data_IF_672523519235
#
_entry.id   IF_672523519235
#
_cell.length_a   1.000
_cell.length_b   1.000
_cell.length_c   1.000
_cell.angle_alpha   90.00
_cell.angle_beta   90.00
_cell.angle_gamma   90.00
#
_symmetry.space_group_name_H-M   'P 1'
#
loop_
_entity.id
_entity.type
_entity.pdbx_description
1 polymer ?
#
# COMPACT_ATOMS: atom_id res chain seq x y z
N UNK A 1 -11.32 -14.04 -4.30
CA UNK A 1 -9.88 -14.02 -4.09
C UNK A 1 -9.01 -15.51 -4.39
N UNK A 2 -10.24 -16.44 -4.08
CA UNK A 2 -9.34 -18.10 -4.71
C UNK A 2 -9.23 -18.29 -5.74
N UNK A 3 -9.88 -17.43 -6.51
CA UNK A 3 -9.74 -18.34 -7.84
C UNK A 3 -8.53 -17.67 -8.62
N UNK A 4 -8.36 -16.27 -8.11
CA UNK A 4 -6.83 -15.99 -8.79
C UNK A 4 -5.52 -16.16 -7.82
N UNK A 5 -5.84 -17.14 -7.10
CA UNK A 5 -5.10 -17.64 -5.96
C UNK A 5 -4.63 -19.05 -7.08
N UNK A 6 -5.88 -19.83 -7.41
CA UNK A 6 -6.02 -21.15 -7.58
C UNK A 6 -5.27 -21.30 -9.08
N UNK A 7 -5.69 -20.37 -9.95
CA UNK A 7 -5.25 -19.88 -11.41
C UNK A 7 -3.75 -19.49 -11.40
N UNK A 8 -3.43 -18.62 -10.56
CA UNK A 8 -2.03 -18.63 -10.50
C UNK A 8 -1.31 -19.43 -10.11
N UNK A 9 -1.62 -20.35 -9.05
CA UNK A 9 -1.02 -21.15 -8.85
C UNK A 9 -1.20 -22.49 -9.91
N UNK A 10 -2.00 -22.93 -10.34
CA UNK A 10 -1.85 -23.83 -11.32
C UNK A 10 -1.19 -23.49 -12.82
N UNK A 11 -0.99 -22.34 -12.68
CA UNK A 11 0.00 -21.67 -14.00
C UNK A 11 1.82 -21.71 -13.55
N UNK A 12 1.89 -21.60 -12.30
CA UNK A 12 3.38 -21.74 -12.06
C UNK A 12 3.89 -23.31 -12.06
N UNK A 13 2.54 -24.52 -11.61
CA UNK A 13 2.78 -25.91 -11.40
C UNK A 13 2.87 -25.51 -12.54
N UNK A 14 2.44 -25.56 -14.07
CA UNK A 14 2.39 -26.03 -15.00
C UNK A 14 3.70 -25.57 -16.63
N UNK A 15 4.28 -24.51 -16.19
CA UNK A 15 5.15 -23.83 -16.47
C UNK A 15 6.51 -24.44 -16.60
N UNK A 16 6.56 -24.95 -18.15
CA UNK A 16 7.64 -25.62 -18.41
C UNK A 16 8.91 -24.79 -18.97
N UNK A 17 8.50 -23.60 -19.49
CA UNK A 17 9.33 -22.85 -20.81
C UNK A 17 10.19 -21.75 -19.83
N UNK A 18 9.59 -21.06 -18.48
CA UNK A 18 10.25 -20.49 -17.43
C UNK A 18 10.44 -21.27 -16.16
N UNK A 19 11.25 -20.81 -15.40
CA UNK A 19 12.13 -20.85 -14.46
C UNK A 19 12.99 -20.23 -13.92
N UNK A 20 12.49 -19.95 -12.58
CA UNK A 20 13.24 -19.07 -11.56
C UNK A 20 14.79 -19.18 -11.22
N UNK A 21 15.38 -18.17 -11.57
CA UNK A 21 16.73 -18.49 -11.41
C UNK A 21 17.04 -17.87 -10.22
N UNK A 22 17.14 -18.59 -9.43
CA UNK A 22 17.29 -18.30 -7.86
C UNK A 22 19.09 -18.05 -7.65
N UNK A 23 20.09 -18.83 -8.65
CA UNK A 23 21.18 -18.21 -8.11
C UNK A 23 21.25 -16.75 -8.84
N UNK A 24 20.89 -16.54 -9.64
CA UNK A 24 20.56 -15.02 -10.02
C UNK A 24 20.20 -13.95 -9.44
N UNK A 25 19.02 -14.64 -9.05
CA UNK A 25 18.74 -13.76 -7.75
C UNK A 25 19.52 -13.35 -6.41
N UNK A 26 19.99 -14.22 -5.93
CA UNK A 26 21.01 -14.41 -4.67
C UNK A 26 22.21 -13.33 -5.16
N UNK A 27 22.84 -13.32 -6.33
CA UNK A 27 23.50 -12.93 -6.94
C UNK A 27 23.14 -11.34 -7.26
N UNK A 28 21.94 -10.92 -7.72
CA UNK A 28 21.79 -9.39 -7.78
C UNK A 28 21.53 -9.19 -6.08
N UNK A 29 20.57 -9.46 -5.28
CA UNK A 29 21.24 -9.23 -3.92
C UNK A 29 22.05 -8.89 -3.17
N UNK A 30 23.07 -9.90 -3.31
CA UNK A 30 24.04 -9.82 -2.90
C UNK A 30 25.09 -8.45 -3.15
N UNK A 31 25.09 -8.29 -4.57
CA UNK A 31 25.59 -6.86 -5.85
C UNK A 31 25.00 -5.54 -5.07
N UNK A 32 23.82 -5.58 -4.86
CA UNK A 32 23.08 -4.20 -4.50
C UNK A 32 22.77 -4.21 -2.82
N UNK A 33 22.57 -4.99 -1.84
CA UNK A 33 23.01 -5.03 -0.61
C UNK A 33 23.61 -4.43 0.70
N UNK A 34 24.57 -3.42 -0.20
CA UNK A 34 25.32 -2.24 0.16
C UNK A 34 25.20 -1.02 -0.26
N UNK A 35 23.89 -1.12 -1.39
CA UNK A 35 23.63 -0.14 -2.14
C UNK A 35 22.39 0.24 -2.20
N UNK A 36 21.70 -0.54 -1.21
CA UNK A 36 20.39 -0.08 -1.06
C UNK A 36 19.88 0.72 0.08
N UNK A 37 20.40 1.85 -0.07
CA UNK A 37 19.45 3.10 0.81
C UNK A 37 18.49 2.94 1.60
N UNK A 38 19.47 2.90 3.05
CA UNK A 38 18.25 2.80 4.55
C UNK A 38 16.82 3.49 4.08
N UNK A 39 15.47 2.91 3.14
CA UNK A 39 15.03 3.77 3.51
C UNK A 39 14.11 4.04 4.24
N UNK A 40 13.95 5.67 5.40
CA UNK A 40 13.65 6.35 6.28
C UNK A 40 11.78 6.21 5.35
N UNK A 41 11.22 5.89 6.24
CA UNK A 41 9.20 5.37 6.12
C UNK A 41 9.09 6.70 5.78
N UNK A 42 9.21 8.33 6.22
CA UNK A 42 9.07 9.15 5.79
C UNK A 42 9.89 10.17 5.29
N UNK A 43 10.33 9.65 4.24
CA UNK A 43 11.53 10.15 3.14
C UNK A 43 11.11 11.65 2.65
N UNK A 44 9.64 11.15 2.21
CA UNK A 44 9.22 12.17 1.44
C UNK A 44 8.22 13.38 2.32
N UNK A 45 8.65 12.93 3.76
CA UNK A 45 7.43 13.68 4.89
C UNK A 45 6.37 13.77 4.58
N UNK A 46 5.67 12.76 3.57
CA UNK A 46 4.13 12.32 3.58
C UNK A 46 3.41 11.78 4.62
N UNK A 47 4.44 10.96 5.19
CA UNK A 47 3.58 9.67 5.95
C UNK A 47 3.16 10.39 7.16
N UNK A 48 1.97 9.88 7.91
CA UNK A 48 1.96 9.52 9.09
C UNK A 48 2.82 8.74 9.94
N UNK A 49 3.57 8.60 11.15
CA UNK A 49 4.40 7.98 11.60
C UNK A 49 4.42 8.49 12.84
N UNK A 50 3.99 7.30 14.35
CA UNK A 50 4.51 7.47 15.72
C UNK A 50 4.80 6.28 16.50
N UNK A 51 5.12 5.10 15.88
CA UNK A 51 6.17 4.11 15.83
C UNK A 51 4.93 3.05 17.14
N UNK A 52 3.74 3.44 16.81
CA UNK A 52 2.44 3.23 17.22
C UNK A 52 1.63 2.50 16.59
N UNK A 53 0.22 1.66 16.98
CA UNK A 53 -0.55 1.29 16.36
C UNK A 53 -1.58 2.26 15.45
N UNK A 54 -1.66 3.45 15.72
CA UNK A 54 -2.37 4.58 15.02
C UNK A 54 -1.12 4.79 13.68
N UNK A 55 0.14 4.27 13.74
CA UNK A 55 0.63 4.27 12.44
C UNK A 55 0.29 2.93 11.90
N UNK A 56 -0.60 1.60 12.08
CA UNK A 56 -0.92 1.06 11.58
C UNK A 56 -2.15 0.72 10.88
N UNK A 57 -3.06 1.28 11.38
CA UNK A 57 -3.98 2.07 11.17
C UNK A 57 -4.37 3.25 10.13
N UNK A 58 -3.22 4.12 10.21
CA UNK A 58 -2.98 4.86 8.98
C UNK A 58 -2.62 3.74 7.60
N UNK A 59 -1.89 3.14 8.09
CA UNK A 59 -1.16 2.33 6.52
C UNK A 59 -2.64 1.35 5.96
N UNK A 60 -3.44 0.77 6.56
CA UNK A 60 -4.67 0.25 6.75
C UNK A 60 -5.67 0.93 5.55
N UNK A 61 -5.77 2.35 6.07
CA UNK A 61 -6.81 3.12 5.52
C UNK A 61 -5.95 3.68 4.39
N UNK A 62 -5.14 4.22 4.44
CA UNK A 62 -3.95 4.59 3.37
C UNK A 62 -4.28 3.67 2.13
N UNK A 63 -3.87 2.41 2.17
CA UNK A 63 -3.36 0.94 1.47
C UNK A 63 -4.85 0.79 1.00
N UNK A 64 -6.30 0.86 1.44
CA UNK A 64 -7.59 0.80 1.32
C UNK A 64 -7.63 2.08 0.34
N UNK A 65 -7.49 2.96 0.50
CA UNK A 65 -7.93 4.20 -0.51
C UNK A 65 -7.24 4.25 -2.01
N UNK A 66 -5.88 4.17 -1.29
CA UNK A 66 -4.65 4.01 -2.65
C UNK A 66 -5.61 2.87 -3.77
N UNK A 67 -6.07 1.70 -3.42
CA UNK A 67 -6.62 0.59 -3.93
C UNK A 67 -7.79 1.01 -4.52
N UNK A 68 -8.38 1.50 -3.91
CA UNK A 68 -10.02 1.63 -4.14
C UNK A 68 -10.79 2.65 -5.12
N UNK A 69 -9.75 3.92 -5.05
CA UNK A 69 -10.62 5.32 -4.66
C UNK A 69 -9.66 6.34 -5.35
N UNK A 70 -9.50 6.46 -6.76
CA UNK A 70 -9.07 7.92 -7.29
C UNK A 70 -10.56 8.63 -7.76
N UNK A 71 -10.58 10.05 -7.01
CA UNK A 71 -12.06 10.43 -7.69
C UNK A 71 -11.71 11.39 -8.58
N UNK A 72 -10.66 12.15 -9.09
CA UNK A 72 -9.84 12.87 -9.70
C UNK A 72 -8.55 12.38 -10.17
N UNK A 73 -8.34 12.99 -11.45
CA UNK A 73 -7.28 12.63 -12.14
C UNK A 73 -6.29 13.58 -11.84
N UNK A 74 -6.56 14.85 -10.67
CA UNK A 74 -5.50 15.38 -10.93
C UNK A 74 -4.78 15.57 -9.21
N UNK A 75 -5.46 14.46 -8.43
CA UNK A 75 -4.81 13.71 -7.43
C UNK A 75 -3.35 12.99 -7.51
N UNK A 76 -2.70 12.88 -6.77
CA UNK A 76 -1.66 11.69 -6.73
C UNK A 76 -1.21 11.30 -5.44
N UNK A 77 -0.49 9.89 -5.36
CA UNK A 77 -0.44 9.29 -3.96
C UNK A 77 -0.11 10.29 -2.96
N UNK A 78 0.92 11.18 -3.35
CA UNK A 78 1.57 12.26 -2.07
C UNK A 78 -0.02 13.26 -1.31
N UNK A 79 -0.77 13.55 -2.60
CA UNK A 79 -2.18 14.15 -1.60
C UNK A 79 -2.44 13.51 -0.84
N UNK A 80 -2.94 12.06 -1.11
CA UNK A 80 -3.49 11.02 -0.69
C UNK A 80 -2.79 10.75 0.88
N UNK A 81 -1.67 10.38 0.50
CA UNK A 81 -0.38 10.28 1.32
C UNK A 81 -0.73 11.08 3.34
N UNK A 82 -0.30 12.84 2.07
CA UNK A 82 -0.30 13.64 3.20
C UNK A 82 -1.83 14.41 3.86
N UNK A 83 -2.71 14.16 3.25
CA UNK A 83 -4.07 14.61 3.79
C UNK A 83 -4.54 13.74 4.62
N UNK A 84 -4.13 12.49 4.66
CA UNK A 84 -4.31 11.15 5.96
C UNK A 84 -3.33 11.84 7.04
N UNK A 85 -2.50 12.18 6.71
CA UNK A 85 -1.35 12.30 8.02
C UNK A 85 -1.70 13.72 8.53
N UNK A 86 -2.46 14.90 8.13
CA UNK A 86 -2.76 16.14 8.43
C UNK A 86 -4.01 15.72 8.92
N UNK A 87 -4.61 14.76 8.28
CA UNK A 87 -6.28 14.41 9.44
C UNK A 87 -5.94 13.79 10.41
N UNK A 88 -5.37 12.80 10.77
CA UNK A 88 -4.33 12.04 12.09
C UNK A 88 -3.60 13.43 13.09
N UNK A 89 -2.99 14.11 12.54
CA UNK A 89 -2.42 15.28 13.02
C UNK A 89 -3.44 16.31 13.78
N UNK A 90 -4.50 16.59 13.03
CA UNK A 90 -5.56 17.05 13.53
C UNK A 90 -6.56 16.49 14.71
N UNK A 91 -6.94 15.62 14.44
CA UNK A 91 -7.62 14.19 15.19
C UNK A 91 -7.28 12.57 14.81
N UNK A 92 -6.72 12.39 16.10
CA UNK A 92 -6.18 11.00 16.65
C UNK A 92 -7.21 9.90 16.03
N UNK A 93 -8.20 10.36 16.44
CA UNK A 93 -9.81 9.45 16.01
C UNK A 93 -10.43 9.50 14.59
N UNK A 94 -9.73 9.82 14.04
CA UNK A 94 -10.16 10.27 12.51
C UNK A 94 -10.37 9.37 11.75
N UNK A 95 -9.54 8.19 12.18
CA UNK A 95 -9.62 6.64 11.50
C UNK A 95 -10.08 5.73 12.47
N UNK A 96 -10.95 5.56 13.73
CA UNK A 96 -11.84 4.77 14.79
C UNK A 96 -12.86 4.64 13.24
N UNK A 97 -12.57 2.76 13.72
CA UNK A 97 -13.63 2.14 12.58
C UNK A 97 -15.09 2.36 13.10
N UNK A 98 -15.58 3.13 14.53
CA UNK A 98 -16.67 3.43 14.47
C UNK A 98 -17.75 4.51 13.79
N UNK A 99 -16.07 5.23 13.61
CA UNK A 99 -16.16 7.15 12.68
C UNK A 99 -16.16 6.53 11.24
N UNK A 100 -15.29 5.54 10.68
CA UNK A 100 -14.74 5.73 9.22
C UNK A 100 -16.16 4.53 8.41
N UNK A 101 -17.28 4.00 9.16
CA UNK A 101 -18.09 3.03 8.88
C UNK A 101 -19.30 4.23 8.86
N UNK A 102 -19.09 5.48 9.18
CA UNK A 102 -20.69 6.21 9.47
C UNK A 102 -20.38 7.72 7.60
N UNK A 103 -19.24 7.28 7.37
CA UNK A 103 -19.04 7.71 5.77
C UNK A 103 -19.29 7.19 4.74
N UNK A 104 -20.79 8.08 4.51
CA UNK A 104 -21.03 7.27 3.27
C UNK A 104 -20.85 8.33 2.10
N UNK A 105 -20.29 8.33 1.11
CA UNK A 105 -19.89 9.02 -0.11
C UNK A 105 -20.82 8.35 -1.32
N UNK A 106 -21.78 9.35 -2.09
CA UNK A 106 -21.80 8.89 -3.80
C UNK A 106 -20.94 8.75 -4.50
N UNK A 107 -20.67 7.40 -4.23
CA UNK A 107 -20.04 6.75 -5.18
C UNK A 107 -20.32 6.37 -6.25
N UNK A 108 -20.40 7.15 -7.28
CA UNK A 108 -20.37 6.38 -9.13
C UNK A 108 -19.24 5.61 -9.20
N UNK A 109 -19.51 4.66 -8.92
CA UNK A 109 -18.24 2.90 -9.30
C UNK A 109 -18.57 3.49 -11.06
N UNK A 110 -17.90 3.61 -11.61
CA UNK A 110 -17.32 3.49 -12.89
C UNK A 110 -16.51 2.47 -13.01
N UNK A 111 -17.09 1.17 -12.65
CA UNK A 111 -16.62 -0.06 -13.17
C UNK A 111 -17.49 0.22 -14.89
#
# INVERSE_FOLDING_TARGET
MDEVRASSAWVARHSSHVTVDFSGIEKVVENIKESIPKVEWDYEGIHYFDNGPLTVQYLLVLDALNFCFWPDKDLTYDHLASGLKEALLNDKSAFDADRLQQYTGTFAFFF
#
